data_IF_918892645960
#
_entry.id   IF_918892645960
#
_cell.length_a   1.000
_cell.length_b   1.000
_cell.length_c   1.000
_cell.angle_alpha   90.00
_cell.angle_beta   90.00
_cell.angle_gamma   90.00
#
_symmetry.space_group_name_H-M   'P 1'
#
loop_
_entity.id
_entity.type
_entity.pdbx_description
1 polymer ?
#
# COMPACT_ATOMS: atom_id res chain seq x y z
N UNK A 1 -11.64 -21.29 12.71
CA UNK A 1 -10.79 -19.96 13.33
C UNK A 1 -9.33 -19.91 11.89
N UNK A 2 -9.47 -19.39 10.79
CA UNK A 2 -8.29 -19.38 9.92
C UNK A 2 -7.25 -18.18 9.92
N UNK A 3 -6.06 -18.43 10.58
CA UNK A 3 -4.92 -17.47 11.03
C UNK A 3 -4.58 -16.71 9.98
N UNK A 4 -5.07 -14.83 10.41
CA UNK A 4 -4.31 -14.04 9.28
C UNK A 4 -3.06 -14.68 9.13
N UNK A 5 -2.68 -14.49 8.12
CA UNK A 5 -1.21 -14.56 7.45
C UNK A 5 0.11 -13.63 8.80
N UNK A 6 0.73 -14.23 8.84
CA UNK A 6 1.82 -13.53 9.67
C UNK A 6 2.88 -12.31 8.60
N UNK A 7 2.38 -12.42 7.66
CA UNK A 7 3.55 -12.11 6.58
C UNK A 7 2.31 -11.02 5.56
N UNK A 8 2.65 -9.73 5.51
CA UNK A 8 2.21 -8.94 4.24
C UNK A 8 2.02 -8.95 3.29
N UNK A 9 1.78 -9.79 2.04
CA UNK A 9 1.94 -9.98 0.80
C UNK A 9 1.70 -8.44 -0.24
N UNK A 10 1.16 -7.33 0.84
CA UNK A 10 1.68 -6.40 0.08
C UNK A 10 2.49 -5.85 -0.40
N UNK A 11 3.88 -6.16 0.95
CA UNK A 11 5.07 -5.77 0.96
C UNK A 11 5.90 -6.51 0.15
N UNK A 12 5.64 -7.82 -0.13
CA UNK A 12 6.66 -8.40 -0.76
C UNK A 12 6.90 -8.08 -2.00
N UNK A 13 5.49 -7.91 -2.85
CA UNK A 13 6.13 -7.35 -4.36
C UNK A 13 7.26 -6.32 -4.48
N UNK A 14 6.53 -5.71 -3.67
CA UNK A 14 7.94 -3.88 -3.72
C UNK A 14 9.22 -4.13 -3.42
N UNK A 15 9.17 -5.73 -2.17
CA UNK A 15 10.60 -5.70 -1.54
C UNK A 15 11.69 -6.79 -2.36
N UNK A 16 10.71 -7.39 -3.16
CA UNK A 16 11.19 -8.44 -4.22
C UNK A 16 12.40 -7.08 -5.35
N UNK A 17 11.15 -6.56 -6.09
CA UNK A 17 11.71 -5.60 -6.74
C UNK A 17 13.16 -4.74 -6.00
N UNK A 18 13.10 -3.86 -5.18
CA UNK A 18 14.43 -3.31 -4.47
C UNK A 18 15.47 -4.53 -4.00
N UNK A 19 14.96 -5.45 -3.58
CA UNK A 19 16.14 -6.67 -3.73
C UNK A 19 16.83 -6.88 -4.85
N UNK A 20 16.23 -6.81 -5.97
CA UNK A 20 16.81 -7.12 -7.14
C UNK A 20 17.66 -6.29 -7.83
N UNK A 21 17.07 -5.09 -7.17
CA UNK A 21 18.15 -3.47 -7.68
C UNK A 21 19.34 -3.52 -6.66
N UNK A 22 19.20 -4.24 -5.60
CA UNK A 22 20.36 -3.63 -4.30
C UNK A 22 21.32 -4.82 -4.57
N UNK A 23 21.05 -6.01 -5.35
CA UNK A 23 21.59 -6.90 -5.32
C UNK A 23 22.57 -6.50 -6.62
N UNK A 24 22.22 -6.07 -8.16
CA UNK A 24 22.39 -5.45 -9.03
C UNK A 24 23.68 -4.29 -8.74
N UNK A 25 23.43 -3.83 -7.78
CA UNK A 25 24.21 -1.99 -7.71
C UNK A 25 25.44 -2.82 -6.89
N UNK A 26 25.05 -4.27 -6.32
CA UNK A 26 26.49 -4.92 -5.27
C UNK A 26 27.10 -5.36 -6.28
N UNK A 27 26.80 -5.81 -7.05
CA UNK A 27 27.53 -6.89 -8.15
C UNK A 27 28.13 -5.93 -9.33
N UNK A 28 27.75 -4.53 -9.18
CA UNK A 28 28.41 -3.72 -10.40
C UNK A 28 29.67 -2.72 -9.64
N UNK A 29 29.62 -3.14 -8.57
CA UNK A 29 31.07 -2.79 -7.86
C UNK A 29 32.07 -3.62 -8.11
N UNK A 30 33.15 -3.26 -8.72
CA UNK A 30 34.35 -3.89 -9.16
C UNK A 30 35.26 -4.75 -8.29
N UNK A 31 34.96 -4.18 -7.30
CA UNK A 31 36.06 -5.42 -5.95
C UNK A 31 35.31 -6.65 -6.01
N UNK A 32 36.08 -7.56 -7.01
CA UNK A 32 34.90 -9.30 -7.06
C UNK A 32 34.97 -10.24 -6.17
N UNK A 33 34.40 -9.53 -4.44
CA UNK A 33 34.13 -10.89 -3.28
C UNK A 33 32.67 -11.45 -3.62
N UNK A 34 32.68 -12.83 -4.20
CA UNK A 34 31.58 -13.91 -4.32
C UNK A 34 30.30 -13.32 -2.92
N UNK A 35 29.30 -13.23 -3.53
CA UNK A 35 27.96 -12.56 -2.10
C UNK A 35 28.10 -13.57 -1.17
N UNK A 36 28.31 -13.54 -0.34
CA UNK A 36 28.12 -14.13 0.86
C UNK A 36 26.62 -14.31 1.48
N UNK A 37 26.38 -15.53 1.83
CA UNK A 37 24.96 -15.65 2.07
C UNK A 37 24.07 -14.49 3.27
N UNK A 38 25.16 -13.91 3.77
CA UNK A 38 25.45 -13.31 4.75
C UNK A 38 24.63 -11.84 4.50
N UNK A 39 25.20 -11.65 3.16
CA UNK A 39 25.21 -10.19 2.45
C UNK A 39 23.97 -10.52 1.80
N UNK A 40 23.38 -11.20 1.02
CA UNK A 40 21.82 -11.71 0.35
C UNK A 40 20.79 -11.16 1.35
N UNK A 41 20.68 -11.78 3.30
CA UNK A 41 20.14 -11.97 3.97
C UNK A 41 20.23 -10.32 4.58
N UNK A 42 21.09 -9.75 4.43
CA UNK A 42 21.03 -8.35 4.88
C UNK A 42 20.25 -7.51 3.58
N UNK A 43 20.41 -7.45 2.36
CA UNK A 43 20.14 -7.20 1.27
C UNK A 43 18.32 -7.35 1.68
N UNK A 44 17.95 -8.59 1.51
CA UNK A 44 16.71 -9.35 1.55
C UNK A 44 15.81 -8.72 2.91
N UNK A 45 16.64 -8.33 4.37
CA UNK A 45 15.89 -7.80 5.13
C UNK A 45 15.75 -5.68 4.86
N UNK A 46 16.86 -5.54 4.25
CA UNK A 46 16.95 -3.75 3.39
C UNK A 46 15.41 -3.50 3.29
N UNK A 47 15.22 -4.59 2.10
CA UNK A 47 14.23 -4.67 1.43
C UNK A 47 12.74 -4.49 1.31
N UNK A 48 12.64 -5.42 2.33
CA UNK A 48 11.31 -5.38 3.19
C UNK A 48 10.76 -4.06 4.42
N UNK A 49 12.16 -3.76 4.76
CA UNK A 49 11.59 -2.22 5.32
C UNK A 49 11.82 -1.21 4.86
N UNK A 50 12.67 -1.01 3.82
CA UNK A 50 12.34 0.12 2.90
C UNK A 50 10.88 -0.12 1.96
N UNK A 51 10.08 -1.22 1.38
CA UNK A 51 8.98 -1.51 1.17
C UNK A 51 7.72 -1.19 1.93
N UNK A 52 8.27 -1.46 3.31
CA UNK A 52 6.85 -1.33 4.51
C UNK A 52 7.45 0.61 4.30
N UNK A 53 8.47 0.75 4.45
CA UNK A 53 8.32 2.87 4.86
C UNK A 53 7.73 3.75 3.53
N UNK A 54 8.28 2.93 2.56
CA UNK A 54 7.21 3.16 1.23
C UNK A 54 5.76 3.33 1.28
N UNK A 55 5.24 2.21 1.84
CA UNK A 55 4.07 2.20 1.84
C UNK A 55 3.16 2.81 3.05
N UNK A 56 4.23 2.57 3.87
CA UNK A 56 3.72 4.20 5.17
C UNK A 56 3.15 5.29 4.43
N UNK A 57 4.34 5.45 3.41
CA UNK A 57 4.08 7.04 3.20
C UNK A 57 3.09 7.48 1.75
N UNK A 58 2.78 5.81 1.29
CA UNK A 58 1.82 6.00 0.18
C UNK A 58 0.57 6.09 1.26
N UNK A 59 0.09 4.87 2.22
CA UNK A 59 -0.88 5.27 3.00
C UNK A 59 -1.11 6.88 3.36
N UNK A 60 -0.34 7.24 4.08
CA UNK A 60 -0.07 8.57 4.59
C UNK A 60 -0.86 9.62 3.19
N UNK A 61 -0.10 9.60 2.22
CA UNK A 61 -0.71 10.23 1.08
C UNK A 61 -2.34 10.34 0.80
N UNK A 62 -2.73 8.98 0.68
CA UNK A 62 -4.12 8.32 0.67
C UNK A 62 -4.84 8.97 1.74
N UNK A 63 -4.83 9.06 2.21
CA UNK A 63 -5.41 9.69 3.51
C UNK A 63 -5.38 11.12 3.55
N UNK A 64 -4.29 11.89 3.23
CA UNK A 64 -4.64 13.09 2.99
C UNK A 64 -5.45 13.38 1.82
N UNK A 65 -5.74 12.73 1.04
CA UNK A 65 -6.46 13.19 -0.34
C UNK A 65 -7.79 12.04 -0.46
N UNK A 66 -8.42 11.41 0.72
CA UNK A 66 -9.46 10.83 0.96
C UNK A 66 -10.43 12.14 1.25
N UNK A 67 -11.85 12.20 0.52
CA UNK A 67 -12.70 12.46 0.78
C UNK A 67 -12.92 13.03 1.96
N UNK A 68 -12.82 13.94 2.25
CA UNK A 68 -13.29 14.95 3.80
C UNK A 68 -14.17 14.98 3.51
N UNK A 69 -15.30 14.53 3.92
CA UNK A 69 -16.71 15.08 4.43
C UNK A 69 -17.70 14.70 3.01
N UNK A 70 -17.79 13.29 2.55
CA UNK A 70 -18.87 12.87 2.42
C UNK A 70 -20.14 13.01 2.93
N UNK A 71 -20.47 14.10 3.85
CA UNK A 71 -22.02 14.27 4.39
C UNK A 71 -22.67 14.36 3.15
N UNK A 72 -23.62 12.82 2.73
CA UNK A 72 -24.76 13.22 2.30
C UNK A 72 -25.39 13.94 3.72
N UNK A 73 -25.91 15.05 3.73
CA UNK A 73 -26.94 15.37 4.77
C UNK A 73 -28.16 15.05 3.67
N UNK A 74 -29.41 14.43 3.53
CA UNK A 74 -30.21 13.55 3.08
C UNK A 74 -30.97 14.59 4.45
N UNK A 75 -31.80 15.70 4.10
CA UNK A 75 -32.59 16.58 4.98
C UNK A 75 -33.65 15.86 4.67
N UNK A 76 -34.82 15.55 5.41
CA UNK A 76 -36.08 15.43 5.71
C UNK A 76 -36.81 15.70 4.65
N UNK A 77 -36.44 16.77 4.23
CA UNK A 77 -37.44 17.66 3.15
C UNK A 77 -36.81 16.88 1.72
N UNK A 78 -35.92 16.08 1.40
CA UNK A 78 -35.59 14.95 0.70
C UNK A 78 -36.19 14.41 0.67
N UNK A 79 -36.62 13.52 1.23
CA UNK A 79 -37.34 12.25 1.39
C UNK A 79 -38.67 12.29 1.41
N UNK A 80 -39.35 13.77 1.89
CA UNK A 80 -40.36 14.42 1.30
C UNK A 80 -41.12 14.52 -0.08
N UNK A 81 -39.93 14.59 -0.63
CA UNK A 81 -39.94 15.59 -2.33
C UNK A 81 -40.06 13.98 -3.25
N UNK A 82 -39.93 13.09 -2.47
CA UNK A 82 -39.83 11.57 -3.38
C UNK A 82 -41.42 10.92 -2.64
N UNK A 83 -42.04 11.29 -1.73
CA UNK A 83 -43.25 10.35 -1.47
C UNK A 83 -44.49 11.72 -1.88
N UNK A 84 -44.29 11.94 -2.95
CA UNK A 84 -45.30 13.09 -3.76
C UNK A 84 -45.37 11.88 -4.91
N UNK A 85 -46.96 11.44 -4.80
CA UNK A 85 -47.42 10.57 -6.21
C UNK A 85 -47.55 11.67 -6.93
N UNK A 86 -47.11 11.25 -8.18
CA UNK A 86 -47.32 12.42 -9.27
C UNK A 86 -49.14 12.08 -9.74
N UNK A 87 -49.54 13.09 -8.96
CA UNK A 87 -50.96 13.72 -9.42
C UNK A 87 -50.67 14.25 -11.07
N UNK A 88 -51.45 13.01 -11.97
CA UNK A 88 -51.45 13.55 -13.05
C UNK A 88 -52.59 14.00 -13.48
N UNK A 89 -53.30 14.86 -14.13
CA UNK A 89 -54.44 15.26 -14.40
C UNK A 89 -55.05 14.68 -15.50
#
# INVERSE_FOLDING_TARGET
MTAAPKFNARLTDLASRIYIDLVRDSVAQPDGGAKAPAEAERLARMSFEFSKSFHRVLDQLNAENEPKNVGFTVQLDDIAAWSKPSDTP
#
